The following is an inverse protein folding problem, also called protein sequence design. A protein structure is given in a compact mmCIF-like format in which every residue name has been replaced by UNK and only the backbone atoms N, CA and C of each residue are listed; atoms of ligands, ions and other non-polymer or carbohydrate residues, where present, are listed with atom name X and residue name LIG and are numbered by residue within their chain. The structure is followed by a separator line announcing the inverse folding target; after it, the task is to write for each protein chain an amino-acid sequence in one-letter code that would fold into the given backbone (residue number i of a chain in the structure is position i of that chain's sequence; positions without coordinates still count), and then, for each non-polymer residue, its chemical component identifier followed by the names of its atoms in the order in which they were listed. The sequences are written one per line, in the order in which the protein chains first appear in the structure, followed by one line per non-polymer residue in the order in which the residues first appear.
data_IF_783607544924
#
_entry.id   IF_783607544924
#
_cell.length_a   1.000
_cell.length_b   1.000
_cell.length_c   1.000
_cell.angle_alpha   90.00
_cell.angle_beta   90.00
_cell.angle_gamma   90.00
#
_symmetry.space_group_name_H-M   'P 1'
#
loop_
_entity.id
_entity.type
_entity.pdbx_description
1 polymer ?
#
# COMPACT_ATOMS: atom_id res chain seq x y z
N UNK A 1 9.19 9.28 6.14
CA UNK A 1 9.48 8.76 4.90
C UNK A 1 7.75 8.00 4.61
N UNK A 2 7.51 9.03 3.14
CA UNK A 2 6.03 8.69 2.68
C UNK A 2 6.13 7.22 1.67
N UNK A 3 6.69 5.83 2.39
CA UNK A 3 6.61 4.62 1.72
C UNK A 3 5.84 3.26 2.61
N UNK A 4 5.62 2.33 1.72
CA UNK A 4 5.13 1.21 2.24
C UNK A 4 6.22 0.30 1.61
N UNK A 5 6.14 -0.99 2.63
CA UNK A 5 7.36 -2.13 2.13
C UNK A 5 6.33 -3.28 1.32
N UNK A 6 6.46 -3.66 0.02
CA UNK A 6 6.29 -4.63 -0.27
C UNK A 6 7.59 -5.46 -1.17
N UNK A 7 6.75 -6.94 -1.56
CA UNK A 7 7.79 -8.15 -1.64
C UNK A 7 7.38 -8.31 -3.02
N UNK A 8 8.44 -8.65 -3.93
CA UNK A 8 8.30 -8.88 -5.15
C UNK A 8 8.00 -10.42 -5.46
N UNK A 9 7.53 -10.74 -6.53
CA UNK A 9 7.39 -12.07 -6.65
C UNK A 9 8.51 -13.40 -6.62
N UNK A 10 9.50 -12.70 -7.05
CA UNK A 10 11.27 -13.19 -6.46
C UNK A 10 11.76 -13.19 -5.49
N UNK A 11 11.08 -12.49 -3.99
CA UNK A 11 11.19 -12.60 -2.98
C UNK A 11 11.90 -11.30 -2.05
N UNK A 12 12.29 -10.22 -3.36
CA UNK A 12 13.27 -9.09 -3.24
C UNK A 12 11.83 -8.26 -2.58
N UNK A 13 12.94 -7.36 -1.38
CA UNK A 13 11.80 -6.32 -1.25
C UNK A 13 11.89 -4.58 -1.78
N UNK A 14 11.14 -4.08 -1.76
CA UNK A 14 11.16 -2.45 -2.21
C UNK A 14 10.13 -1.89 -1.85
N UNK A 15 10.43 -0.79 -1.43
CA UNK A 15 9.86 0.76 -1.12
C UNK A 15 8.54 1.16 -2.20
N UNK A 16 7.51 1.64 -2.40
CA UNK A 16 6.42 2.17 -3.06
C UNK A 16 5.76 3.00 -2.06
N UNK A 17 5.70 4.72 -2.90
CA UNK A 17 4.88 5.49 -2.63
C UNK A 17 3.44 5.02 -2.27
N UNK A 18 2.95 5.25 -1.60
CA UNK A 18 1.07 5.07 -1.34
C UNK A 18 0.53 5.75 -1.75
N UNK A 19 1.02 7.60 -2.26
CA UNK A 19 0.39 8.27 -2.89
C UNK A 19 -0.21 7.88 -4.25
N UNK A 20 1.00 7.38 -4.70
CA UNK A 20 0.83 7.06 -6.58
C UNK A 20 0.23 5.51 -6.56
N UNK A 21 -0.41 4.95 -5.81
CA UNK A 21 -1.15 3.85 -6.11
C UNK A 21 -2.79 3.97 -6.64
N UNK A 22 -2.93 3.81 -7.30
CA UNK A 22 -4.14 3.57 -8.10
C UNK A 22 -5.07 2.70 -8.00
N UNK A 23 -4.86 1.55 -8.03
CA UNK A 23 -5.57 0.96 -8.00
C UNK A 23 -4.55 -0.50 -7.56
N UNK A 24 -5.46 -1.43 -7.13
CA UNK A 24 -5.01 -2.53 -6.50
C UNK A 24 -5.72 -3.88 -6.66
N UNK A 25 -5.36 -4.91 -7.17
CA UNK A 25 -6.19 -6.20 -8.13
C UNK A 25 -5.50 -7.31 -7.83
N UNK A 26 -6.44 -8.25 -7.25
CA UNK A 26 -5.84 -9.65 -7.40
C UNK A 26 -6.06 -10.75 -8.83
N UNK A 27 -5.34 -10.86 -9.86
CA UNK A 27 -5.51 -11.95 -11.00
C UNK A 27 -4.47 -12.00 -11.20
N UNK A 28 -3.94 -13.37 -11.64
CA UNK A 28 -3.72 -14.39 -9.92
C UNK A 28 -3.46 -14.14 -9.34
N UNK A 29 -2.08 -13.13 -9.41
CA UNK A 29 -1.29 -12.53 -8.13
C UNK A 29 -1.80 -10.91 -8.09
N UNK A 30 -1.46 -10.25 -6.86
CA UNK A 30 -1.62 -8.89 -7.01
C UNK A 30 -0.91 -7.95 -7.53
N UNK A 31 -1.52 -7.42 -8.04
CA UNK A 31 -1.32 -5.98 -9.20
C UNK A 31 -1.84 -4.94 -8.46
N UNK A 32 -0.17 -3.77 -8.40
CA UNK A 32 -0.57 -2.82 -8.46
C UNK A 32 -0.61 -1.94 -9.28
N UNK A 33 -1.74 -1.13 -9.95
CA UNK A 33 -1.17 0.11 -10.96
C UNK A 33 -1.15 1.28 -10.22
N UNK A 34 -0.21 2.13 -10.64
CA UNK A 34 0.25 3.50 -10.32
C UNK A 34 -0.35 4.25 -11.04
N UNK A 35 -0.44 5.91 -10.80
CA UNK A 35 -1.52 6.96 -11.22
C UNK A 35 -0.30 7.14 -12.43
N UNK A 36 0.34 6.84 -12.84
CA UNK A 36 1.14 6.98 -14.54
C UNK A 36 0.98 5.67 -15.15
N UNK A 37 0.16 4.69 -14.89
CA UNK A 37 -0.38 3.54 -15.68
C UNK A 37 0.80 2.29 -15.55
N UNK A 38 1.95 2.76 -14.93
CA UNK A 38 3.15 1.67 -14.11
C UNK A 38 2.35 0.33 -13.77
N UNK A 39 2.41 -0.76 -13.89
CA UNK A 39 1.88 -1.60 -12.95
C UNK A 39 3.02 -2.87 -12.72
N UNK A 40 2.99 -2.83 -11.07
CA UNK A 40 4.14 -3.75 -10.35
C UNK A 40 3.37 -4.88 -9.61
N UNK A 41 3.78 -6.35 -10.12
CA UNK A 41 3.55 -6.94 -9.58
C UNK A 41 4.07 -7.75 -8.13
N UNK A 42 3.28 -8.18 -6.88
CA UNK A 42 3.80 -8.19 -5.64
C UNK A 42 3.11 -9.56 -4.90
N UNK A 43 3.63 -10.29 -4.14
CA UNK A 43 3.43 -11.15 -3.44
C UNK A 43 2.53 -11.18 -2.24
N UNK A 44 2.57 -9.78 -1.62
CA UNK A 44 1.71 -9.53 -0.92
C UNK A 44 0.48 -9.69 -1.22
N UNK A 45 -0.73 -9.79 -0.64
CA UNK A 45 -2.29 -9.97 -0.68
C UNK A 45 -2.50 -8.36 -0.97
N UNK A 46 -3.87 -8.65 -1.86
CA UNK A 46 -4.76 -7.31 -1.57
C UNK A 46 -4.91 -6.42 -0.45
N UNK A 47 -5.27 -7.12 0.65
CA UNK A 47 -5.35 -7.33 1.72
C UNK A 47 -4.24 -6.24 2.87
N UNK A 48 -3.07 -6.88 2.70
CA UNK A 48 -1.81 -6.63 2.93
C UNK A 48 -1.50 -5.35 2.59
N UNK A 49 -1.96 -5.27 1.07
CA UNK A 49 -1.39 -4.02 0.63
C UNK A 49 -2.42 -2.58 0.84
N UNK A 50 -3.42 -3.26 1.15
CA UNK A 50 -4.68 -2.33 1.76
C UNK A 50 -4.27 -1.83 3.41
N UNK A 51 -3.82 -2.87 4.38
CA UNK A 51 -3.45 -2.83 5.23
C UNK A 51 -2.12 -1.27 5.89
N UNK A 52 -1.29 -1.62 5.02
CA UNK A 52 0.14 -0.89 4.53
C UNK A 52 -0.15 0.67 4.19
N UNK A 53 -1.26 0.31 3.41
CA UNK A 53 -1.49 2.21 2.86
C UNK A 53 -2.21 2.71 4.16
N UNK A 54 -3.36 2.12 4.68
CA UNK A 54 -4.10 2.09 5.87
C UNK A 54 -3.28 3.09 6.94
N UNK A 55 -2.26 1.94 7.55
CA UNK A 55 -1.64 2.27 8.41
C UNK A 55 -0.38 3.33 7.86
N UNK A 56 -0.35 3.51 6.64
CA UNK A 56 0.58 4.74 6.19
C UNK A 56 -0.50 6.36 6.15
N UNK A 57 -1.95 6.11 6.06
CA UNK A 57 -2.58 7.15 6.26
C UNK A 57 -2.52 7.97 7.70
N UNK A 58 -2.39 6.40 8.57
CA UNK A 58 -2.93 7.32 10.24
C UNK A 58 -1.85 7.39 10.31
N UNK A 59 -0.60 7.20 10.17
CA UNK A 59 0.68 7.46 10.71
C UNK A 59 1.28 8.89 10.46
N UNK A 60 0.33 9.03 8.58
CA UNK A 60 0.90 11.05 8.30
C UNK A 60 -0.43 11.56 8.83
N UNK A 61 -1.27 11.51 9.49
CA UNK A 61 -2.39 12.08 10.05
C UNK A 61 -3.11 12.84 8.89
N UNK A 62 -3.10 12.38 7.79
CA UNK A 62 -3.66 13.01 6.43
C UNK A 62 -5.16 13.17 6.91
N UNK A 63 -5.93 12.50 7.13
CA UNK A 63 -6.88 12.33 7.73
C UNK A 63 -7.70 12.91 8.98
N UNK A 64 -7.15 13.50 9.48
CA UNK A 64 -7.18 14.38 10.75
C UNK A 64 -7.97 13.49 11.35
N UNK A 65 -7.96 12.43 11.67
CA UNK A 65 -8.92 11.41 12.28
C UNK A 65 -8.17 11.51 13.55
N UNK A 66 -8.34 12.18 14.85
CA UNK A 66 -8.42 11.87 16.20
C UNK A 66 -8.87 10.27 16.48
N UNK A 67 -8.10 9.42 17.03
CA UNK A 67 -8.53 8.07 17.25
C UNK A 67 -8.60 8.66 18.38
N UNK A 68 -10.31 8.54 19.35
CA UNK A 68 -11.35 8.80 20.35
C UNK A 68 -10.33 7.49 21.26
N UNK A 69 -9.65 7.83 21.68
CA UNK A 69 -9.36 6.83 22.76
C UNK A 69 -10.29 6.72 23.70
N UNK A 70 -11.35 5.76 23.62
CA UNK A 70 -12.57 5.89 24.45
C UNK A 70 -11.35 5.01 25.70
N UNK A 71 -11.41 5.98 26.85
CA UNK A 71 -10.82 5.44 27.96
C UNK A 71 -11.30 4.47 29.16
#
# INVERSE_FOLDING_TARGET
MIMITLTRLNGKTFTLNALYIEQVEAFPDTTITLTNNKKLVVKDSVEEVNEKVTTYYQRINVLGLQQTTEE
#
